data_IF_352595066377
#
_entry.id   IF_352595066377
#
_cell.length_a   1.000
_cell.length_b   1.000
_cell.length_c   1.000
_cell.angle_alpha   90.00
_cell.angle_beta   90.00
_cell.angle_gamma   90.00
#
_symmetry.space_group_name_H-M   'P 1'
#
loop_
_entity.id
_entity.type
_entity.pdbx_description
1 polymer ?
#
# COMPACT_ATOMS: atom_id res chain seq x y z
N UNK A 1 -26.93 -3.93 28.76
CA UNK A 1 -26.24 -2.93 28.33
C UNK A 1 -24.16 -3.17 28.71
N UNK A 2 -24.32 -5.09 28.59
CA UNK A 2 -22.55 -5.09 29.07
C UNK A 2 -22.25 -6.21 27.92
N UNK A 3 -22.98 -6.80 26.78
CA UNK A 3 -22.29 -7.88 26.58
C UNK A 3 -21.56 -7.57 24.89
N UNK A 4 -21.93 -5.89 24.43
CA UNK A 4 -20.70 -5.67 23.34
C UNK A 4 -19.55 -5.59 23.70
N UNK A 5 -19.24 -4.41 24.97
CA UNK A 5 -18.48 -4.57 25.10
C UNK A 5 -17.21 -6.02 26.10
N UNK A 6 -17.92 -6.98 26.45
CA UNK A 6 -17.53 -8.21 26.57
C UNK A 6 -16.93 -8.61 25.28
N UNK A 7 -18.21 -8.85 24.07
CA UNK A 7 -17.48 -9.41 22.73
C UNK A 7 -16.61 -8.98 22.28
N UNK A 8 -16.60 -7.74 22.63
CA UNK A 8 -15.05 -6.97 21.61
C UNK A 8 -13.87 -7.03 22.37
N UNK A 9 -13.96 -7.38 24.07
CA UNK A 9 -13.03 -7.59 24.70
C UNK A 9 -12.23 -9.08 24.30
N UNK A 10 -13.47 -9.95 24.11
CA UNK A 10 -13.18 -12.07 24.44
C UNK A 10 -12.66 -11.72 22.72
N UNK A 11 -13.18 -11.61 21.79
CA UNK A 11 -12.43 -10.97 20.18
C UNK A 11 -10.99 -10.88 20.08
N UNK A 12 -11.16 -10.29 20.93
CA UNK A 12 -9.45 -9.25 21.35
C UNK A 12 -8.47 -10.54 21.70
N UNK A 13 -9.17 -11.28 22.68
CA UNK A 13 -8.31 -11.93 23.20
C UNK A 13 -8.19 -12.95 22.63
N UNK A 14 -9.29 -13.62 21.97
CA UNK A 14 -8.89 -14.54 20.66
C UNK A 14 -8.22 -14.33 19.74
N UNK A 15 -8.05 -12.89 19.02
CA UNK A 15 -7.00 -12.55 18.14
C UNK A 15 -6.01 -12.53 18.13
N UNK A 16 -5.57 -12.40 19.85
CA UNK A 16 -4.27 -12.16 20.39
C UNK A 16 -3.35 -13.59 20.73
N UNK A 17 -4.26 -14.44 21.17
CA UNK A 17 -4.05 -15.77 21.44
C UNK A 17 -3.71 -16.94 20.56
N UNK A 18 -5.08 -16.84 20.01
CA UNK A 18 -5.18 -17.64 18.71
C UNK A 18 -4.40 -17.51 17.40
N UNK A 19 -4.25 -15.87 16.79
CA UNK A 19 -3.75 -15.80 15.24
C UNK A 19 -1.89 -16.11 15.53
N UNK A 20 -1.36 -16.41 14.91
CA UNK A 20 0.00 -16.82 14.51
C UNK A 20 0.32 -15.65 13.94
N UNK A 21 0.60 -14.42 13.97
CA UNK A 21 1.10 -13.16 13.86
C UNK A 21 2.38 -13.82 13.04
N UNK A 22 2.86 -13.42 11.96
CA UNK A 22 3.72 -13.25 11.37
C UNK A 22 4.93 -12.81 11.93
N UNK A 23 6.45 -13.16 12.09
CA UNK A 23 7.50 -12.54 12.26
C UNK A 23 7.96 -11.37 11.79
N UNK A 24 7.93 -9.94 13.09
CA UNK A 24 7.98 -8.87 11.74
C UNK A 24 9.11 -9.14 10.97
N UNK A 25 10.03 -9.68 11.40
CA UNK A 25 11.19 -9.73 10.41
C UNK A 25 10.87 -10.60 8.76
N UNK A 26 9.81 -11.35 8.33
CA UNK A 26 9.22 -11.91 7.42
C UNK A 26 8.16 -11.02 6.98
N UNK A 27 7.68 -10.10 7.97
CA UNK A 27 6.73 -9.28 7.24
C UNK A 27 7.15 -7.90 6.72
N UNK A 28 8.54 -7.51 7.53
CA UNK A 28 9.58 -6.39 6.73
C UNK A 28 10.13 -6.89 5.63
N UNK A 29 10.17 -8.05 5.00
CA UNK A 29 10.50 -8.79 4.05
C UNK A 29 9.86 -8.44 2.58
N UNK A 30 8.53 -8.40 3.11
CA UNK A 30 7.46 -8.35 1.71
C UNK A 30 7.28 -6.80 2.00
N UNK A 31 7.33 -6.24 3.03
CA UNK A 31 6.81 -5.19 2.56
C UNK A 31 8.22 -4.03 2.07
N UNK A 32 9.17 -4.62 1.84
CA UNK A 32 10.46 -4.16 1.70
C UNK A 32 10.44 -4.18 0.05
N UNK A 33 9.49 -5.42 -0.40
CA UNK A 33 9.17 -5.80 -1.78
C UNK A 33 8.67 -5.13 -2.13
N UNK A 34 7.38 -4.79 -1.58
CA UNK A 34 6.20 -3.62 -2.11
C UNK A 34 6.62 -2.39 -2.05
N UNK A 35 7.77 -2.07 -1.37
CA UNK A 35 8.59 -0.35 -1.44
C UNK A 35 9.10 -0.30 -2.61
N UNK A 36 9.93 -1.24 -2.71
CA UNK A 36 10.79 -1.51 -3.73
C UNK A 36 10.27 -0.72 -5.08
N UNK A 37 8.82 -2.17 -5.50
CA UNK A 37 8.22 -2.03 -6.74
C UNK A 37 7.32 -0.69 -6.71
N UNK A 38 6.88 -0.35 -5.44
CA UNK A 38 5.64 1.13 -5.79
C UNK A 38 6.93 2.33 -6.46
N UNK A 39 7.85 2.26 -5.66
CA UNK A 39 9.17 3.37 -6.03
C UNK A 39 9.63 3.11 -8.02
N UNK A 40 9.73 2.14 -8.36
CA UNK A 40 9.67 1.90 -10.15
C UNK A 40 8.57 2.34 -10.34
N UNK A 41 7.34 2.02 -9.97
CA UNK A 41 6.54 2.20 -10.74
C UNK A 41 6.28 3.76 -10.36
N UNK A 42 6.23 4.37 -9.42
CA UNK A 42 6.32 6.01 -9.79
C UNK A 42 7.52 6.36 -10.49
N UNK A 43 8.60 6.06 -10.65
CA UNK A 43 9.63 6.47 -11.49
C UNK A 43 8.71 6.26 -12.88
N UNK A 44 8.05 5.18 -13.17
CA UNK A 44 7.46 4.78 -14.58
C UNK A 44 6.51 5.51 -14.84
N UNK A 45 6.17 6.26 -14.11
CA UNK A 45 4.78 7.17 -14.06
C UNK A 45 5.18 8.30 -14.03
N UNK A 46 5.97 8.84 -13.58
CA UNK A 46 6.82 9.80 -13.53
C UNK A 46 7.06 10.31 -15.39
N UNK A 47 8.03 9.41 -15.63
CA UNK A 47 8.63 9.42 -17.08
C UNK A 47 7.28 9.63 -18.12
N UNK A 48 6.34 8.65 -17.96
CA UNK A 48 5.20 8.51 -18.57
C UNK A 48 4.26 10.06 -18.66
N UNK A 49 4.21 10.42 -17.50
CA UNK A 49 3.71 12.25 -17.41
C UNK A 49 4.33 13.20 -18.10
N UNK A 50 5.57 13.12 -17.95
CA UNK A 50 6.42 13.93 -18.68
C UNK A 50 6.92 13.42 -20.16
N UNK A 51 6.77 12.82 -20.75
CA UNK A 51 6.50 12.34 -22.13
C UNK A 51 4.78 12.30 -22.54
N UNK A 52 4.23 12.30 -21.98
CA UNK A 52 2.79 12.98 -22.29
C UNK A 52 2.71 14.26 -22.70
N UNK A 53 3.21 15.13 -21.36
CA UNK A 53 3.09 16.33 -21.17
C UNK A 53 3.62 17.28 -22.48
N UNK A 54 4.49 16.92 -22.64
CA UNK A 54 5.93 17.57 -23.82
C UNK A 54 4.77 16.92 -25.27
N UNK A 55 4.59 15.49 -25.49
CA UNK A 55 3.37 15.71 -26.32
C UNK A 55 2.20 16.58 -26.89
N UNK A 56 1.52 16.72 -25.61
CA UNK A 56 0.19 17.58 -25.66
C UNK A 56 1.11 18.92 -25.94
N UNK A 57 1.88 19.74 -25.01
CA UNK A 57 2.38 20.93 -25.83
C UNK A 57 2.82 21.04 -27.12
N UNK A 58 3.57 20.34 -27.91
CA UNK A 58 3.92 19.98 -28.95
C UNK A 58 2.34 19.87 -30.27
N UNK A 59 1.25 19.04 -29.26
CA UNK A 59 0.25 19.16 -30.07
C UNK A 59 -0.69 20.68 -30.21
N UNK A 60 -0.77 21.23 -29.26
CA UNK A 60 -1.40 22.17 -28.98
C UNK A 60 -0.24 23.26 -29.56
N UNK A 61 0.67 23.55 -29.56
CA UNK A 61 1.13 24.80 -30.55
C UNK A 61 1.25 24.17 -31.93
N UNK A 62 0.76 22.98 -32.88
CA UNK A 62 0.55 23.23 -33.60
C UNK A 62 -0.74 23.74 -34.43
N UNK A 63 -1.47 23.76 -33.27
CA UNK A 63 -3.02 24.18 -33.21
C UNK A 63 -3.40 25.76 -33.82
#
# INVERSE_FOLDING_TARGET
MVSLVNYIRDSFQELRDHVKWTPLQELQKMTLVVVVFSVIFALIIWLADTILSEIFEIYFDLL
#
